data_IF_665387707512
#
_entry.id   IF_665387707512
#
_cell.length_a   1.000
_cell.length_b   1.000
_cell.length_c   1.000
_cell.angle_alpha   90.00
_cell.angle_beta   90.00
_cell.angle_gamma   90.00
#
_symmetry.space_group_name_H-M   'P 1'
#
loop_
_entity.id
_entity.type
_entity.pdbx_description
1 polymer ?
#
# COMPACT_ATOMS: atom_id res chain seq x y z
N UNK A 1 -6.27 11.58 2.86
CA UNK A 1 -5.13 11.52 3.85
C UNK A 1 -5.11 10.39 5.23
N UNK A 2 -6.25 10.12 5.26
CA UNK A 2 -6.50 9.41 6.79
C UNK A 2 -6.13 8.15 7.26
N UNK A 3 -5.94 7.64 6.53
CA UNK A 3 -5.43 5.78 6.69
C UNK A 3 -4.39 5.23 7.21
N UNK A 4 -3.31 6.30 6.51
CA UNK A 4 -1.84 5.93 7.22
C UNK A 4 -1.92 6.46 8.85
N UNK A 5 -0.87 5.59 9.08
CA UNK A 5 -0.88 6.21 10.48
C UNK A 5 0.25 7.25 11.04
N UNK A 6 0.06 8.20 11.62
CA UNK A 6 0.59 9.09 11.95
C UNK A 6 1.06 9.11 13.34
N UNK A 7 3.22 9.27 12.45
CA UNK A 7 4.01 8.19 13.66
C UNK A 7 5.21 8.33 12.60
N UNK A 8 6.53 8.55 13.11
CA UNK A 8 7.54 8.43 12.12
C UNK A 8 8.19 7.41 11.70
N UNK A 9 7.66 6.04 12.61
CA UNK A 9 8.01 4.62 12.33
C UNK A 9 6.84 4.31 11.04
N UNK A 10 6.02 5.28 10.35
CA UNK A 10 5.47 4.60 9.45
C UNK A 10 6.11 4.37 7.93
N UNK A 11 6.35 3.44 7.65
CA UNK A 11 7.05 3.73 6.43
C UNK A 11 6.02 3.08 4.78
N UNK A 12 6.51 3.30 3.69
CA UNK A 12 6.26 3.27 2.67
C UNK A 12 6.88 2.69 1.62
N UNK A 13 7.14 1.90 0.97
CA UNK A 13 7.59 1.30 0.01
C UNK A 13 7.12 1.55 -1.22
N UNK A 14 6.72 2.20 -2.09
CA UNK A 14 6.25 2.32 -3.41
C UNK A 14 6.48 1.23 -4.55
N UNK A 15 6.21 1.83 -5.71
CA UNK A 15 6.50 1.32 -7.06
C UNK A 15 8.27 2.21 -7.20
N UNK A 16 8.54 3.22 -7.18
CA UNK A 16 9.63 4.20 -7.84
C UNK A 16 9.62 4.52 -6.33
N UNK A 17 9.83 4.55 -5.24
CA UNK A 17 9.91 5.30 -4.35
C UNK A 17 9.99 5.00 -2.72
N UNK A 18 11.17 5.04 -1.99
CA UNK A 18 10.59 4.69 -0.59
C UNK A 18 10.82 5.72 0.99
N UNK A 19 9.59 5.87 1.35
CA UNK A 19 9.18 6.59 2.10
C UNK A 19 9.10 6.78 3.61
N UNK A 20 10.04 7.31 4.60
CA UNK A 20 9.70 6.74 6.08
C UNK A 20 9.64 7.70 6.80
N UNK A 21 8.42 7.77 7.53
CA UNK A 21 8.02 8.53 8.15
C UNK A 21 6.27 9.22 7.73
N UNK A 22 5.50 9.52 8.35
CA UNK A 22 4.29 9.76 7.76
C UNK A 22 4.31 11.27 6.70
N UNK A 23 4.80 12.08 7.31
CA UNK A 23 4.81 13.31 6.56
C UNK A 23 5.55 13.19 5.26
N UNK A 24 6.26 12.38 5.41
CA UNK A 24 6.93 11.88 3.57
C UNK A 24 5.84 11.21 3.15
N UNK A 25 5.46 10.30 3.38
CA UNK A 25 3.86 9.96 2.58
C UNK A 25 3.29 11.02 2.05
N UNK A 26 2.72 11.62 3.15
CA UNK A 26 1.64 12.64 2.92
C UNK A 26 2.08 13.81 1.88
N UNK A 27 3.75 14.13 1.92
CA UNK A 27 4.05 15.20 1.14
C UNK A 27 3.86 14.29 -0.50
N UNK A 28 4.91 13.12 -0.50
CA UNK A 28 4.15 12.63 -1.72
C UNK A 28 3.06 12.20 -1.76
N UNK A 29 1.60 12.72 -1.45
CA UNK A 29 0.64 12.01 -1.48
C UNK A 29 -0.16 12.77 -2.36
N UNK A 30 0.21 14.45 -2.27
CA UNK A 30 -0.10 15.58 -2.36
C UNK A 30 0.55 16.16 -3.78
N UNK A 31 1.87 15.56 -4.04
CA UNK A 31 2.44 16.35 -5.35
C UNK A 31 2.03 14.64 -6.78
N UNK A 32 1.12 13.46 -6.61
CA UNK A 32 1.28 12.33 -6.76
C UNK A 32 0.25 12.57 -7.95
N UNK A 33 0.85 12.56 -9.39
CA UNK A 33 -0.74 12.21 -10.03
C UNK A 33 -1.62 11.47 -10.06
N UNK A 34 -3.13 11.72 -10.42
CA UNK A 34 -4.08 10.45 -10.32
C UNK A 34 -4.13 9.94 -11.37
N UNK A 35 -3.95 10.02 -12.85
CA UNK A 35 -3.99 9.46 -13.75
C UNK A 35 -2.93 7.79 -13.80
N UNK A 36 -3.89 6.99 -14.63
CA UNK A 36 -2.92 5.70 -14.63
C UNK A 36 -3.25 4.92 -13.19
N UNK A 37 -4.08 5.42 -12.09
CA UNK A 37 -3.99 4.55 -10.84
C UNK A 37 -5.26 3.60 -10.67
N UNK A 38 -5.85 3.35 -12.02
CA UNK A 38 -6.81 2.17 -11.91
C UNK A 38 -6.57 1.49 -12.13
N UNK A 39 -7.02 0.17 -11.36
CA UNK A 39 -6.68 -0.90 -11.41
C UNK A 39 -7.55 -1.96 -11.10
N UNK A 40 -7.77 -3.33 -11.46
CA UNK A 40 -8.42 -4.25 -11.28
C UNK A 40 -7.82 -5.05 -9.82
N UNK A 41 -7.84 -5.66 -8.93
CA UNK A 41 -7.45 -6.44 -7.58
C UNK A 41 -8.37 -7.90 -7.61
N UNK A 42 -7.30 -8.37 -7.43
CA UNK A 42 -7.36 -10.31 -7.56
C UNK A 42 -6.91 -10.69 -6.59
N UNK A 43 -6.76 -11.87 -5.79
CA UNK A 43 -6.43 -12.39 -5.16
C UNK A 43 -6.15 -11.99 -3.35
N UNK A 44 -7.48 -11.07 -3.42
CA UNK A 44 -7.45 -10.29 -1.92
C UNK A 44 -7.14 -10.89 -0.44
N UNK A 45 -6.42 -11.16 0.14
CA UNK A 45 -6.27 -11.77 1.87
C UNK A 45 -6.18 -11.06 2.62
N UNK A 46 -6.95 -10.78 3.68
CA UNK A 46 -7.28 -10.32 4.46
C UNK A 46 -7.07 -11.43 5.75
N UNK A 47 -6.07 -10.90 6.90
CA UNK A 47 -6.07 -11.82 8.08
C UNK A 47 -5.83 -10.95 9.28
N UNK A 48 -6.80 -11.06 10.16
CA UNK A 48 -6.76 -10.37 11.37
C UNK A 48 -5.89 -11.39 12.69
N UNK A 49 -4.98 -10.53 13.17
CA UNK A 49 -4.54 -11.41 14.72
C UNK A 49 -5.20 -10.55 16.16
N UNK A 50 -5.86 -11.35 16.80
CA UNK A 50 -6.70 -10.66 17.41
C UNK A 50 -7.82 -9.09 16.83
N UNK A 51 -7.87 -8.57 17.93
CA UNK A 51 -8.82 -7.38 17.83
C UNK A 51 -8.01 -5.91 16.95
N UNK A 52 -6.74 -6.25 17.21
CA UNK A 52 -6.02 -4.96 16.78
C UNK A 52 -4.98 -4.87 16.34
N UNK A 53 -4.85 -6.32 14.98
CA UNK A 53 -3.89 -5.99 14.40
C UNK A 53 -4.53 -7.06 13.20
N UNK A 54 -4.05 -6.52 11.99
CA UNK A 54 -4.03 -6.97 10.63
C UNK A 54 -3.63 -6.84 9.29
N UNK A 55 -3.33 -8.19 8.18
CA UNK A 55 -2.41 -7.67 7.43
C UNK A 55 -3.52 -7.80 5.97
N UNK A 56 -3.32 -6.89 5.00
CA UNK A 56 -3.96 -6.55 4.33
C UNK A 56 -3.71 -6.64 2.66
N UNK A 57 -3.03 -8.09 1.79
CA UNK A 57 -2.42 -8.58 1.17
C UNK A 57 -3.48 -8.63 -0.14
N UNK A 58 -3.14 -8.03 -1.70
CA UNK A 58 -4.09 -8.16 -2.51
C UNK A 58 -3.03 -8.14 -4.36
N UNK A 59 -3.34 -8.63 -5.13
CA UNK A 59 -2.58 -8.77 -6.62
C UNK A 59 -3.46 -7.80 -7.30
N UNK A 60 -2.52 -6.93 -7.82
CA UNK A 60 -3.54 -6.07 -8.96
C UNK A 60 -3.09 -6.12 -10.60
N UNK A 61 -3.85 -5.57 -11.14
CA UNK A 61 -3.62 -5.34 -12.89
C UNK A 61 -3.79 -4.37 -13.45
N UNK A 62 -3.39 -3.31 -14.23
CA UNK A 62 -3.65 -2.52 -14.69
C UNK A 62 -3.85 -2.39 -16.08
N UNK A 63 -4.86 -2.15 -16.76
CA UNK A 63 -5.15 -1.50 -18.45
C UNK A 63 -3.81 -1.19 -18.89
N UNK A 64 -3.30 -2.21 -19.81
CA UNK A 64 -1.89 -1.65 -20.60
C UNK A 64 -0.54 -2.18 -20.39
N UNK A 65 -0.87 -2.73 -18.83
CA UNK A 65 0.47 -3.43 -18.57
C UNK A 65 0.45 -5.65 -18.49
N UNK A 66 1.34 -5.59 -18.72
CA UNK A 66 1.51 -6.87 -18.73
C UNK A 66 2.38 -7.92 -17.59
N UNK A 67 2.42 -6.66 -16.38
CA UNK A 67 2.71 -7.02 -15.31
C UNK A 67 2.06 -6.96 -14.05
N UNK A 68 1.86 -8.28 -13.42
CA UNK A 68 1.32 -8.29 -11.96
C UNK A 68 1.84 -7.22 -11.05
N UNK A 69 0.74 -6.26 -10.43
CA UNK A 69 1.18 -5.54 -9.14
C UNK A 69 0.81 -6.72 -7.61
N UNK A 70 1.88 -6.14 -6.69
CA UNK A 70 1.47 -6.67 -5.58
C UNK A 70 0.91 -5.40 -4.54
N UNK A 71 0.35 -5.39 -3.81
CA UNK A 71 0.23 -4.54 -2.73
C UNK A 71 -0.01 -5.20 -1.25
N UNK A 72 0.75 -5.04 -0.17
CA UNK A 72 0.60 -5.55 1.23
C UNK A 72 0.73 -4.51 2.10
N UNK A 73 -0.02 -4.85 2.80
CA UNK A 73 -0.30 -3.54 3.71
C UNK A 73 -0.26 -3.95 5.44
N UNK A 74 0.19 -3.46 6.60
CA UNK A 74 -0.01 -3.98 7.88
C UNK A 74 -0.98 -3.07 8.37
N UNK A 75 -1.85 -3.35 9.61
CA UNK A 75 -2.97 -2.27 10.14
C UNK A 75 -2.71 -2.70 11.71
N UNK A 76 -3.01 -1.82 11.81
CA UNK A 76 -3.29 -1.93 13.75
C UNK A 76 -4.27 -0.96 13.77
N UNK A 77 -5.12 -1.45 15.30
CA UNK A 77 -6.05 -0.43 15.73
C UNK A 77 -5.49 0.39 16.56
N UNK A 78 -5.29 1.66 16.13
CA UNK A 78 -4.93 2.99 17.30
C UNK A 78 -5.82 3.32 17.88
N UNK A 79 -6.19 4.16 19.00
CA UNK A 79 -7.24 5.04 19.41
C UNK A 79 -8.02 5.51 18.24
N UNK A 80 -7.72 6.44 17.37
CA UNK A 80 -8.55 6.55 16.02
C UNK A 80 -9.03 6.13 15.14
N UNK A 81 -9.28 4.63 15.63
CA UNK A 81 -9.40 3.42 14.60
C UNK A 81 -8.01 2.56 13.85
N UNK A 82 -8.50 1.79 12.96
CA UNK A 82 -7.31 1.16 12.05
C UNK A 82 -6.57 2.09 11.30
N UNK A 83 -5.32 1.96 11.22
CA UNK A 83 -4.89 2.53 10.30
C UNK A 83 -3.56 1.49 10.14
N UNK A 84 -3.33 1.95 8.96
CA UNK A 84 -1.61 1.42 7.88
C UNK A 84 -0.55 1.83 8.81
N UNK A 85 0.41 1.34 8.92
CA UNK A 85 1.54 1.35 10.17
C UNK A 85 2.62 1.00 8.97
N UNK A 86 2.55 0.08 7.81
CA UNK A 86 3.53 0.43 7.16
C UNK A 86 3.22 -0.81 5.69
N UNK A 87 3.27 0.15 4.55
CA UNK A 87 3.21 -0.67 3.25
C UNK A 87 3.76 -0.66 1.82
N UNK A 88 3.99 -1.85 1.15
CA UNK A 88 4.62 -2.26 0.18
C UNK A 88 3.89 -2.36 -0.97
N UNK A 89 4.23 -1.60 -2.24
CA UNK A 89 3.47 -1.62 -3.39
C UNK A 89 4.89 -2.04 -4.60
N UNK A 90 4.74 -3.66 -5.18
CA UNK A 90 5.48 -3.71 -6.27
C UNK A 90 4.61 -4.06 -7.78
N UNK A 91 5.94 -3.96 -8.72
CA UNK A 91 5.49 -4.54 -10.19
C UNK A 91 6.41 -5.92 -10.11
N UNK A 92 5.71 -6.84 -10.53
CA UNK A 92 6.72 -7.89 -10.65
C UNK A 92 7.46 -7.85 -12.37
N UNK A 93 8.39 -8.31 -12.36
CA UNK A 93 8.93 -8.34 -13.99
C UNK A 93 7.80 -9.21 -14.71
N UNK A 94 8.04 -8.83 -15.92
CA UNK A 94 7.16 -9.74 -16.90
C UNK A 94 7.84 -10.89 -17.09
N UNK A 95 6.95 -11.95 -16.78
CA UNK A 95 7.65 -13.66 -17.44
C UNK A 95 8.44 -13.25 -18.64
N UNK A 96 9.77 -13.98 -18.18
CA UNK A 96 10.74 -14.28 -19.71
C UNK A 96 9.72 -15.21 -20.70
N UNK A 97 9.84 -15.00 -21.77
CA UNK A 97 9.36 -15.98 -22.63
C UNK A 97 9.87 -17.21 -22.92
#
# INVERSE_FOLDING_TARGET
GELFWNSPHTLRYGATENLHGYDAIQAFRVGRPSAGLERELFHTVITTYGTDFATANTEFRRAGSERTGRQSQTWMRTPDGWRVVSAHVSLLATPAT
#
